data_IF_596128443578
#
_entry.id   IF_596128443578
#
_cell.length_a   1.000
_cell.length_b   1.000
_cell.length_c   1.000
_cell.angle_alpha   90.00
_cell.angle_beta   90.00
_cell.angle_gamma   90.00
#
_symmetry.space_group_name_H-M   'P 1'
#
loop_
_entity.id
_entity.type
_entity.pdbx_description
1 polymer ?
#
# COMPACT_ATOMS: atom_id res chain seq x y z
N UNK A 1 -9.99 -0.45 8.73
CA UNK A 1 -8.80 -0.85 8.07
C UNK A 1 -9.26 -0.74 6.41
N UNK A 2 -8.65 -0.54 5.46
CA UNK A 2 -8.84 -0.82 4.36
C UNK A 2 -7.73 -0.75 3.37
N UNK A 3 -7.71 -0.75 2.01
CA UNK A 3 -6.98 -0.38 0.95
C UNK A 3 -7.11 1.24 0.96
N UNK A 4 -5.84 1.72 0.94
CA UNK A 4 -5.21 3.28 0.64
C UNK A 4 -5.13 3.17 -0.99
N UNK A 5 -4.27 2.50 -1.60
CA UNK A 5 -4.60 2.98 -2.83
C UNK A 5 -3.72 1.40 -3.67
N UNK A 6 -4.45 1.68 -4.76
CA UNK A 6 -3.98 0.02 -5.85
C UNK A 6 -3.19 0.38 -6.63
N UNK A 7 -1.62 -0.04 -7.08
CA UNK A 7 -0.99 -0.15 -8.22
C UNK A 7 -1.32 -1.23 -8.98
N UNK A 8 -1.57 -0.80 -10.49
CA UNK A 8 -1.87 -2.19 -10.86
C UNK A 8 -0.90 -2.04 -12.31
N UNK A 9 0.29 -3.36 -12.53
CA UNK A 9 1.25 -3.91 -13.44
C UNK A 9 0.68 -3.89 -14.28
N UNK A 10 0.95 -3.70 -15.95
CA UNK A 10 0.65 -4.23 -17.19
C UNK A 10 2.15 -5.07 -17.27
N UNK A 11 1.54 -6.68 -17.26
CA UNK A 11 2.51 -8.00 -17.62
C UNK A 11 2.39 -7.73 -19.23
N UNK A 12 1.82 -7.76 -19.58
CA UNK A 12 1.67 -7.61 -21.29
C UNK A 12 0.59 -6.32 -22.30
N UNK A 13 1.62 -5.96 -23.71
CA UNK A 13 0.54 -5.33 -24.36
C UNK A 13 -0.18 -5.92 -24.70
N UNK A 14 -1.77 -4.95 -24.43
CA UNK A 14 -2.56 -5.86 -25.59
C UNK A 14 -2.95 -3.97 -26.33
N UNK A 15 -3.12 -4.60 -27.61
CA UNK A 15 -2.79 -3.44 -29.08
C UNK A 15 -4.22 -3.10 -28.88
N UNK A 16 -5.83 -3.65 -28.89
CA UNK A 16 -6.64 -3.45 -28.91
C UNK A 16 -7.80 -3.93 -27.72
N UNK A 17 -8.60 -2.94 -27.18
CA UNK A 17 -9.63 -3.12 -25.73
C UNK A 17 -8.41 -3.63 -24.31
N UNK A 18 -8.95 -3.84 -23.60
CA UNK A 18 -8.13 -4.37 -22.30
C UNK A 18 -7.53 -3.49 -21.24
N UNK A 19 -8.36 -2.38 -21.47
CA UNK A 19 -7.91 -0.96 -20.70
C UNK A 19 -8.26 -1.44 -19.38
N UNK A 20 -7.68 -0.64 -18.38
CA UNK A 20 -8.42 -0.12 -16.91
C UNK A 20 -9.20 1.01 -17.38
N UNK A 21 -10.43 0.89 -16.95
CA UNK A 21 -10.91 2.42 -17.09
C UNK A 21 -11.72 2.56 -15.91
N UNK A 22 -11.72 3.81 -15.91
CA UNK A 22 -12.50 4.59 -14.03
C UNK A 22 -13.84 5.17 -14.88
N UNK A 23 -14.72 5.04 -14.52
CA UNK A 23 -16.40 5.24 -15.19
C UNK A 23 -16.47 6.65 -14.29
N UNK A 24 -16.08 7.10 -13.28
CA UNK A 24 -16.35 8.17 -12.29
C UNK A 24 -15.31 9.26 -12.58
N UNK A 25 -14.28 9.11 -13.31
CA UNK A 25 -13.19 9.56 -13.29
C UNK A 25 -13.43 11.58 -13.72
N UNK A 26 -13.07 12.02 -13.13
CA UNK A 26 -13.39 13.77 -13.81
C UNK A 26 -12.27 14.26 -14.90
N UNK A 27 -12.80 14.88 -15.65
CA UNK A 27 -12.26 15.78 -16.68
C UNK A 27 -11.68 17.21 -15.85
N UNK A 28 -11.15 17.56 -17.10
CA UNK A 28 -10.26 19.29 -16.39
C UNK A 28 -11.24 20.50 -15.64
N UNK A 29 -12.54 19.87 -15.67
CA UNK A 29 -13.65 20.67 -15.42
C UNK A 29 -13.89 20.29 -14.34
N UNK A 30 -13.71 19.41 -14.04
CA UNK A 30 -14.25 18.72 -12.50
C UNK A 30 -15.72 17.90 -12.84
N UNK A 31 -15.87 17.49 -14.02
CA UNK A 31 -17.05 16.86 -14.45
C UNK A 31 -17.21 15.52 -15.15
N UNK A 32 -18.01 14.81 -14.38
CA UNK A 32 -18.00 13.12 -14.84
C UNK A 32 -17.86 13.33 -17.00
N UNK A 33 -17.00 12.64 -17.51
CA UNK A 33 -17.06 12.50 -18.91
C UNK A 33 -17.89 11.74 -19.54
N UNK A 34 -18.67 10.92 -19.28
CA UNK A 34 -20.22 10.31 -19.36
C UNK A 34 -20.56 9.79 -18.14
N UNK A 35 -21.93 10.09 -17.96
CA UNK A 35 -22.61 9.52 -16.35
C UNK A 35 -22.54 8.05 -16.64
N UNK A 36 -22.08 7.79 -15.44
CA UNK A 36 -21.94 6.11 -15.28
C UNK A 36 -23.26 5.13 -15.08
N UNK A 37 -23.14 4.60 -15.86
CA UNK A 37 -24.56 3.84 -16.10
C UNK A 37 -25.13 2.61 -15.30
N UNK A 38 -24.06 2.04 -14.25
CA UNK A 38 -23.98 1.11 -13.84
C UNK A 38 -23.48 -0.48 -14.62
N UNK A 39 -23.49 -0.06 -15.93
CA UNK A 39 -22.71 -1.07 -16.63
C UNK A 39 -21.69 -1.64 -16.93
N UNK A 40 -20.54 -2.72 -16.65
CA UNK A 40 -19.55 -2.94 -16.25
C UNK A 40 -18.70 -3.28 -17.65
N UNK A 41 -19.53 -3.50 -18.97
CA UNK A 41 -19.77 -4.18 -20.13
C UNK A 41 -19.08 -2.12 -21.26
N UNK A 42 -19.77 -1.39 -20.39
CA UNK A 42 -19.77 0.13 -20.96
C UNK A 42 -18.24 0.69 -20.95
N UNK A 43 -17.24 0.11 -20.95
CA UNK A 43 -15.93 0.74 -20.82
C UNK A 43 -15.42 1.92 -20.67
N UNK A 44 -15.94 2.28 -22.05
CA UNK A 44 -15.87 3.78 -22.61
C UNK A 44 -16.39 4.94 -21.92
N UNK A 45 -17.00 4.85 -20.76
CA UNK A 45 -17.48 6.06 -20.08
C UNK A 45 -16.98 6.94 -19.49
N UNK A 46 -15.52 6.89 -19.05
CA UNK A 46 -14.32 7.65 -18.23
C UNK A 46 -13.24 7.67 -18.66
N UNK A 47 -11.98 8.13 -18.06
CA UNK A 47 -10.99 7.64 -18.09
C UNK A 47 -10.62 6.16 -18.29
N UNK A 48 -9.47 6.28 -19.20
CA UNK A 48 -9.38 4.84 -19.78
C UNK A 48 -7.58 4.88 -19.92
N UNK A 49 -6.81 3.82 -19.46
CA UNK A 49 -5.39 3.74 -19.78
C UNK A 49 -5.26 1.98 -20.44
N UNK A 50 -4.97 2.46 -21.23
CA UNK A 50 -4.65 1.35 -22.20
C UNK A 50 -2.96 0.39 -21.55
N UNK A 51 -3.15 -1.21 -21.62
CA UNK A 51 -2.06 -1.51 -21.14
C UNK A 51 -1.00 -2.06 -22.05
N UNK A 52 -0.13 -1.73 -21.39
CA UNK A 52 1.12 -1.55 -22.17
C UNK A 52 2.28 -2.11 -20.88
N UNK A 53 3.11 -3.40 -21.65
CA UNK A 53 4.08 -4.05 -20.98
C UNK A 53 4.72 -3.19 -20.13
N UNK A 54 5.34 -3.25 -18.81
CA UNK A 54 5.83 -2.46 -18.09
C UNK A 54 5.34 -1.55 -17.30
N UNK A 55 4.15 -0.98 -18.17
CA UNK A 55 3.27 0.36 -17.20
C UNK A 55 2.76 0.06 -15.99
N UNK A 56 2.50 1.24 -14.94
CA UNK A 56 1.51 0.77 -13.91
C UNK A 56 0.47 2.38 -13.83
N UNK A 57 -0.67 1.77 -13.62
CA UNK A 57 -1.71 2.75 -12.55
C UNK A 57 -1.53 2.79 -11.26
N UNK A 58 -1.45 3.77 -10.60
CA UNK A 58 -1.42 3.88 -9.40
C UNK A 58 -2.86 4.56 -9.14
N UNK A 59 -3.44 4.11 -8.26
CA UNK A 59 -4.66 5.29 -7.89
C UNK A 59 -5.12 4.80 -6.90
N UNK A 60 -5.93 5.98 -6.04
CA UNK A 60 -6.06 5.80 -4.51
C UNK A 60 -7.86 5.92 -4.08
N UNK A 61 -7.69 4.71 -3.41
CA UNK A 61 -9.46 4.44 -2.98
C UNK A 61 -9.90 4.95 -2.10
N UNK A 62 -8.98 5.58 -1.41
CA UNK A 62 -9.45 6.76 -0.11
C UNK A 62 -9.17 8.52 -0.22
N UNK A 63 -9.93 9.19 -0.13
CA UNK A 63 -9.83 10.13 0.31
C UNK A 63 -8.92 10.69 1.07
N UNK A 64 -8.20 12.05 1.94
CA UNK A 64 -7.46 12.27 3.11
C UNK A 64 -7.97 12.25 4.74
N UNK A 65 -9.43 11.67 4.20
CA UNK A 65 -9.97 11.61 5.84
C UNK A 65 -10.63 10.18 5.97
N UNK A 66 -10.21 9.70 5.27
CA UNK A 66 -10.48 7.97 5.17
C UNK A 66 -11.86 7.39 4.80
N UNK A 67 -12.31 8.46 4.53
CA UNK A 67 -13.43 8.11 3.32
C UNK A 67 -13.15 6.47 1.70
N UNK A 68 -14.44 6.33 1.69
CA UNK A 68 -14.01 5.77 0.54
C UNK A 68 -14.12 6.61 -0.72
N UNK A 69 -13.40 6.59 -2.09
CA UNK A 69 -13.43 7.64 -2.93
C UNK A 69 -14.25 6.73 -4.43
N UNK A 70 -15.38 7.35 -4.24
CA UNK A 70 -16.10 6.61 -5.37
C UNK A 70 -15.80 7.03 -6.57
N UNK A 71 -14.51 7.68 -6.82
CA UNK A 71 -14.02 8.40 -8.04
C UNK A 71 -13.40 6.76 -8.63
N UNK A 72 -12.88 6.39 -7.64
CA UNK A 72 -11.39 5.41 -7.99
C UNK A 72 -12.69 3.77 -8.22
N UNK A 73 -13.87 4.03 -8.68
CA UNK A 73 -14.38 3.01 -8.92
C UNK A 73 -13.92 2.22 -10.53
N UNK A 74 -13.06 1.18 -10.87
CA UNK A 74 -12.38 0.96 -11.58
C UNK A 74 -12.96 -0.22 -11.91
N UNK A 75 -12.97 -0.68 -13.51
CA UNK A 75 -12.49 -2.39 -13.96
C UNK A 75 -11.79 -2.50 -15.04
N UNK A 76 -11.76 -3.74 -15.64
CA UNK A 76 -11.16 -4.35 -16.60
C UNK A 76 -11.68 -4.25 -17.84
N UNK A 77 -11.60 -4.08 -18.95
CA UNK A 77 -11.89 -4.14 -20.47
C UNK A 77 -11.81 -5.56 -21.28
N UNK A 78 -12.18 -5.81 -21.72
CA UNK A 78 -12.40 -6.89 -22.70
C UNK A 78 -11.26 -7.18 -23.61
N UNK A 79 -9.87 -7.52 -23.78
CA UNK A 79 -9.21 -7.71 -24.96
C UNK A 79 -10.12 -8.28 -26.51
N UNK A 80 -10.04 -6.77 -27.28
CA UNK A 80 -11.45 -7.20 -28.68
C UNK A 80 -10.64 -7.81 -29.75
N UNK A 81 -9.07 -8.54 -29.75
CA UNK A 81 -8.66 -9.34 -30.54
C UNK A 81 -9.47 -10.73 -30.26
N UNK A 82 -9.52 -11.46 -30.89
CA UNK A 82 -9.77 -13.14 -30.84
C UNK A 82 -8.55 -13.65 -30.34
N UNK A 83 -8.03 -14.20 -28.90
CA UNK A 83 -7.08 -14.90 -28.94
C UNK A 83 -6.14 -14.02 -27.85
N UNK A 84 -6.49 -12.92 -27.48
CA UNK A 84 -5.28 -11.93 -26.93
C UNK A 84 -6.26 -11.89 -25.31
N UNK A 85 -4.55 -12.03 -24.26
CA UNK A 85 -4.96 -12.02 -23.02
C UNK A 85 -4.66 -10.80 -22.47
N UNK A 86 -5.12 -10.02 -21.55
CA UNK A 86 -4.66 -9.14 -20.45
C UNK A 86 -4.20 -9.88 -19.21
N UNK A 87 -2.54 -10.09 -19.29
CA UNK A 87 -1.93 -9.83 -17.76
C UNK A 87 -1.60 -8.96 -16.97
N UNK A 88 -1.79 -8.99 -15.82
CA UNK A 88 -1.60 -7.72 -14.84
C UNK A 88 -1.79 -8.67 -13.62
N UNK A 89 -0.82 -7.28 -12.12
CA UNK A 89 -0.85 -7.54 -11.11
C UNK A 89 -1.27 -6.63 -10.38
N UNK A 90 -1.82 -7.05 -9.51
CA UNK A 90 -2.33 -5.85 -8.41
C UNK A 90 -1.45 -5.78 -6.95
N UNK A 91 -1.06 -4.32 -6.61
CA UNK A 91 -0.22 -4.41 -5.16
C UNK A 91 -1.52 -3.43 -4.75
N UNK A 92 -2.06 -3.86 -3.22
CA UNK A 92 -2.58 -2.99 -2.47
C UNK A 92 -1.96 -2.60 -1.48
N UNK A 93 -1.79 -1.31 -1.11
CA UNK A 93 -1.30 -0.09 -0.81
C UNK A 93 -2.52 -0.36 0.47
N UNK A 94 -2.42 -0.50 2.09
CA UNK A 94 -3.10 -0.38 2.64
C UNK A 94 -3.46 0.90 3.85
N UNK A 95 -4.16 1.53 4.63
CA UNK A 95 -4.21 2.30 4.86
C UNK A 95 -3.60 2.28 6.63
N UNK A 96 -3.33 0.53 6.75
CA UNK A 96 -2.86 0.29 8.43
C UNK A 96 -2.22 -0.51 8.17
N UNK A 97 -1.09 -0.45 8.53
CA UNK A 97 0.18 -1.64 8.60
C UNK A 97 -0.30 -3.01 8.57
N UNK A 98 0.12 -3.52 7.64
CA UNK A 98 -0.31 -5.30 7.66
C UNK A 98 0.50 -5.88 8.76
N UNK A 99 -0.26 -6.41 9.71
CA UNK A 99 0.11 -6.91 10.92
C UNK A 99 0.95 -8.14 9.94
N UNK A 100 2.36 -8.28 10.14
CA UNK A 100 3.05 -9.42 9.29
C UNK A 100 3.04 -10.05 10.92
N UNK A 101 3.30 -11.37 11.36
CA UNK A 101 3.46 -12.17 12.57
C UNK A 101 4.46 -11.94 12.74
N UNK A 102 4.90 -10.58 13.33
CA UNK A 102 6.56 -10.06 13.82
C UNK A 102 7.29 -8.81 14.14
N UNK A 103 6.82 -7.54 13.47
CA UNK A 103 7.62 -6.51 13.44
C UNK A 103 7.05 -5.43 13.55
N UNK A 104 5.69 -5.41 13.86
CA UNK A 104 4.96 -3.90 14.81
C UNK A 104 4.74 -4.23 15.91
N UNK A 105 5.52 -2.89 16.78
CA UNK A 105 4.67 -3.22 18.22
C UNK A 105 2.91 -3.06 18.02
N UNK A 106 2.00 -3.99 18.60
CA UNK A 106 1.15 -4.18 18.53
C UNK A 106 0.36 -2.58 18.85
N UNK A 107 -0.55 -1.67 18.66
CA UNK A 107 -0.91 -0.20 19.20
C UNK A 107 -1.23 -0.86 20.84
N UNK A 108 -0.95 -0.55 21.83
CA UNK A 108 -1.76 -0.64 22.76
C UNK A 108 -0.83 -2.24 23.62
N UNK A 109 0.22 -2.31 23.38
CA UNK A 109 1.81 -2.54 24.47
C UNK A 109 1.41 -1.44 25.28
N UNK A 110 0.71 -1.92 26.67
CA UNK A 110 0.72 -1.52 27.83
C UNK A 110 2.46 -1.49 28.21
N UNK A 111 3.40 -0.48 28.10
CA UNK A 111 4.62 0.27 28.67
C UNK A 111 4.69 -0.66 29.85
N UNK A 112 5.64 -1.87 30.01
CA UNK A 112 5.60 -3.00 31.13
C UNK A 112 5.94 -1.79 32.25
N UNK A 113 4.61 -1.55 33.19
CA UNK A 113 5.05 -1.40 34.53
C UNK A 113 6.09 -1.24 35.31
N UNK A 114 7.54 -0.49 34.84
CA UNK A 114 8.59 -0.39 35.57
C UNK A 114 9.41 0.07 34.79
N UNK A 115 9.56 1.29 33.55
CA UNK A 115 10.55 1.54 33.06
C UNK A 115 11.05 2.72 33.96
N UNK A 116 12.12 2.38 34.77
CA UNK A 116 12.97 3.62 35.36
C UNK A 116 13.07 4.61 34.49
N UNK A 117 12.82 5.99 35.06
CA UNK A 117 13.42 7.13 34.37
C UNK A 117 14.64 6.90 33.17
N UNK A 118 14.94 7.31 32.24
CA UNK A 118 15.75 6.92 31.82
C UNK A 118 16.38 5.50 30.92
N UNK A 119 15.45 4.66 31.22
CA UNK A 119 15.81 3.50 30.67
C UNK A 119 15.00 3.34 29.63
N UNK A 120 15.58 4.00 28.21
CA UNK A 120 15.12 3.61 27.10
C UNK A 120 16.61 3.64 26.27
N UNK A 121 15.87 2.79 25.49
CA UNK A 121 16.38 3.14 23.80
C UNK A 121 16.55 4.32 22.95
N UNK A 122 17.95 4.09 22.51
CA UNK A 122 18.12 5.74 21.36
C UNK A 122 18.10 5.59 19.65
N UNK A 123 18.19 4.21 19.57
CA UNK A 123 18.31 3.79 18.50
C UNK A 123 17.22 3.02 17.65
N UNK A 124 16.46 3.20 16.97
CA UNK A 124 15.21 2.03 16.36
C UNK A 124 15.73 0.51 15.88
N UNK A 125 16.92 0.87 15.80
CA UNK A 125 17.66 -0.97 15.40
C UNK A 125 18.08 -1.29 16.94
N UNK A 126 17.85 -0.45 17.98
CA UNK A 126 18.36 -1.43 19.40
C UNK A 126 17.94 -2.89 19.65
N UNK A 127 16.41 -3.19 19.36
CA UNK A 127 16.02 -4.47 19.65
C UNK A 127 16.11 -5.42 18.35
N UNK A 128 16.63 -5.21 17.75
CA UNK A 128 17.37 -5.94 16.26
C UNK A 128 19.18 -6.51 16.41
N UNK A 129 19.75 -5.28 17.09
CA UNK A 129 21.41 -5.55 16.96
C UNK A 129 21.06 -6.41 18.77
N UNK A 130 20.21 -5.99 19.58
CA UNK A 130 20.44 -6.77 21.04
C UNK A 130 19.68 -7.91 20.29
N UNK A 131 18.98 -8.93 19.69
CA UNK A 131 18.67 -10.32 19.54
C UNK A 131 19.99 -10.49 18.57
N UNK A 132 20.58 -9.76 18.02
CA UNK A 132 21.52 -10.19 16.88
C UNK A 132 23.02 -10.67 18.13
N UNK A 133 22.59 -10.35 19.43
CA UNK A 133 23.95 -10.69 20.28
C UNK A 133 24.60 -9.43 20.56
N UNK A 134 24.57 -8.63 20.32
CA UNK A 134 25.06 -7.28 20.55
C UNK A 134 25.48 -6.99 21.60
N UNK A 135 24.65 -7.31 22.75
CA UNK A 135 24.89 -6.69 24.01
C UNK A 135 25.81 -6.95 24.63
N UNK A 136 26.14 -8.52 23.62
CA UNK A 136 27.06 -9.03 24.31
C UNK A 136 28.99 -8.86 23.78
N UNK A 137 28.70 -8.88 22.18
CA UNK A 137 29.50 -8.38 21.06
C UNK A 137 30.11 -6.76 20.75
N UNK A 138 29.50 -5.91 21.20
CA UNK A 138 29.54 -4.45 21.71
C UNK A 138 28.83 -3.82 22.44
N UNK A 139 28.84 -4.49 23.82
CA UNK A 139 29.01 -4.01 25.29
C UNK A 139 29.11 -2.72 25.12
N UNK A 140 30.12 -1.77 24.90
CA UNK A 140 29.85 -0.41 25.25
C UNK A 140 29.23 0.30 24.48
N UNK A 141 28.64 -0.10 23.16
CA UNK A 141 27.75 0.96 22.65
C UNK A 141 26.22 0.78 22.72
N UNK A 142 26.40 -0.83 23.21
CA UNK A 142 24.67 -1.08 23.43
C UNK A 142 24.43 -0.98 24.59
N UNK A 143 25.57 -0.76 25.66
CA UNK A 143 24.57 -0.46 27.41
C UNK A 143 24.61 1.27 27.15
N UNK A 144 24.96 1.73 26.41
CA UNK A 144 24.77 3.28 26.26
C UNK A 144 23.66 3.41 25.29
N UNK A 145 23.70 2.80 24.30
CA UNK A 145 22.51 3.77 23.77
C UNK A 145 20.99 2.16 23.41
N UNK A 146 21.59 1.33 23.99
CA UNK A 146 20.53 0.35 23.82
C UNK A 146 19.85 -0.38 25.14
N UNK A 147 20.07 0.28 25.98
CA UNK A 147 19.99 -0.34 27.74
C UNK A 147 18.81 -1.06 27.85
N UNK A 148 17.65 -0.52 27.42
CA UNK A 148 16.60 -1.23 27.63
C UNK A 148 16.54 -2.52 26.63
N UNK A 149 16.85 -2.52 25.31
CA UNK A 149 16.85 -4.10 24.64
C UNK A 149 18.07 -4.45 25.74
N UNK A 150 18.99 -4.12 26.17
CA UNK A 150 19.92 -5.03 26.69
C UNK A 150 19.61 -5.53 28.23
N UNK A 151 18.64 -4.70 28.50
CA UNK A 151 18.43 -4.97 30.13
C UNK A 151 19.45 -4.72 31.08
N UNK A 152 19.99 -3.61 30.70
CA UNK A 152 20.97 -2.89 31.79
C UNK A 152 20.68 -1.77 32.39
N UNK A 153 19.51 -1.71 32.24
CA UNK A 153 18.88 -0.61 32.98
C UNK A 153 17.98 -1.23 33.19
#
# INVERSE_FOLDING_TARGET
RNRLATVFWYLKTVDEGGETFFPRALNKEGREYKPWNGNHEDCYRGLTVPPVLGNAVLFYSMVPDGRLDERSLHGGCKPTRAGDEKWGANQWIWNHPHRHNGVYPKRGVKLRKGSKPGCQDRDENCAAWASGGECSNNQAFMHSNCAASCNTC
#
